data_IF_241656759280
#
_entry.id   IF_241656759280
#
_cell.length_a   1.000
_cell.length_b   1.000
_cell.length_c   1.000
_cell.angle_alpha   90.00
_cell.angle_beta   90.00
_cell.angle_gamma   90.00
#
_symmetry.space_group_name_H-M   'P 1'
#
loop_
_entity.id
_entity.type
_entity.pdbx_description
1 polymer ?
#
# COMPACT_ATOMS: atom_id res chain seq x y z
N UNK A 1 -7.01 -9.89 1.78
CA UNK A 1 -7.57 -8.52 1.29
C UNK A 1 -6.64 -8.33 0.17
N UNK A 2 -6.99 -8.59 -0.82
CA UNK A 2 -6.42 -7.75 -2.20
C UNK A 2 -7.12 -6.44 -2.81
N UNK A 3 -5.98 -5.52 -4.09
CA UNK A 3 -6.71 -4.42 -4.51
C UNK A 3 -5.73 -4.34 -5.57
N UNK A 4 -6.37 -3.15 -6.18
CA UNK A 4 -5.80 -2.91 -7.21
C UNK A 4 -5.75 -0.98 -7.28
N UNK A 5 -4.56 -0.57 -8.24
CA UNK A 5 -4.58 0.74 -8.40
C UNK A 5 -5.81 1.57 -8.25
N UNK A 6 -6.78 1.29 -9.23
CA UNK A 6 -8.33 1.89 -8.86
C UNK A 6 -9.08 1.61 -7.74
N UNK A 7 -9.09 0.42 -6.92
CA UNK A 7 -9.29 0.23 -5.54
C UNK A 7 -8.71 1.33 -4.72
N UNK A 8 -7.49 1.45 -4.55
CA UNK A 8 -6.73 2.98 -4.10
C UNK A 8 -7.50 3.68 -4.10
N UNK A 9 -6.95 4.07 -5.55
CA UNK A 9 -7.18 5.67 -5.84
C UNK A 9 -9.12 5.81 -5.16
N UNK A 10 -10.17 5.09 -5.82
CA UNK A 10 -11.21 4.95 -4.61
C UNK A 10 -11.65 5.15 -3.51
N UNK A 11 -10.38 4.42 -2.86
CA UNK A 11 -10.71 4.31 -1.40
C UNK A 11 -10.47 5.77 -0.64
N UNK A 12 -8.63 6.15 -1.55
CA UNK A 12 -8.22 7.65 -1.27
C UNK A 12 -9.29 8.86 -1.55
N UNK A 13 -10.49 8.96 -2.31
CA UNK A 13 -10.81 9.50 -2.59
C UNK A 13 -10.49 10.53 -3.97
N UNK A 14 -9.25 10.01 -4.46
CA UNK A 14 -8.61 10.93 -5.34
C UNK A 14 -8.85 9.87 -7.33
N UNK A 15 -8.92 11.22 -8.29
CA UNK A 15 -9.30 10.98 -9.52
C UNK A 15 -8.88 10.00 -10.01
N UNK A 16 -9.78 8.74 -10.90
CA UNK A 16 -9.48 7.70 -11.12
C UNK A 16 -9.07 7.56 -12.80
N UNK A 17 -8.35 8.88 -13.20
CA UNK A 17 -8.03 9.49 -14.50
C UNK A 17 -6.65 7.94 -14.72
N UNK A 18 -6.23 7.75 -16.10
CA UNK A 18 -5.39 6.98 -16.24
C UNK A 18 -3.89 7.36 -15.98
N UNK A 19 -3.64 8.73 -16.21
CA UNK A 19 -2.31 9.24 -15.53
C UNK A 19 -2.63 9.02 -13.81
N UNK A 20 -3.47 9.35 -13.26
CA UNK A 20 -3.38 8.91 -11.64
C UNK A 20 -3.12 7.67 -11.38
N UNK A 21 -3.56 6.94 -12.12
CA UNK A 21 -3.80 5.04 -11.87
C UNK A 21 -2.62 4.70 -12.10
N UNK A 22 -1.18 4.92 -13.02
CA UNK A 22 -0.17 4.62 -13.37
C UNK A 22 1.01 5.16 -12.23
N UNK A 23 0.56 6.69 -12.11
CA UNK A 23 1.12 6.87 -10.39
C UNK A 23 0.97 6.13 -9.48
N UNK A 24 -0.39 5.79 -9.07
CA UNK A 24 -0.78 4.65 -8.10
C UNK A 24 0.32 3.52 -8.50
N UNK A 25 -0.25 2.99 -9.60
CA UNK A 25 0.61 2.01 -9.99
C UNK A 25 2.12 1.93 -9.36
N UNK A 26 2.72 3.03 -10.19
CA UNK A 26 4.41 3.42 -9.75
C UNK A 26 4.65 3.29 -8.27
N UNK A 27 4.18 3.59 -7.31
CA UNK A 27 3.65 3.53 -6.18
C UNK A 27 4.04 1.70 -5.69
N UNK A 28 2.41 1.55 -5.96
CA UNK A 28 2.39 0.37 -5.46
C UNK A 28 3.78 -1.38 -5.73
N UNK A 29 4.26 -0.93 -7.11
CA UNK A 29 5.29 -1.51 -7.72
C UNK A 29 6.59 -1.40 -7.10
N UNK A 30 7.04 -0.12 -6.37
CA UNK A 30 7.99 0.25 -5.18
C UNK A 30 7.96 0.00 -4.08
N UNK A 31 6.34 -0.27 -3.19
CA UNK A 31 6.62 -1.31 -2.62
C UNK A 31 6.68 -2.40 -2.42
N UNK A 32 6.27 -3.29 -3.77
CA UNK A 32 6.54 -4.63 -4.09
C UNK A 32 8.04 -5.00 -4.10
N UNK A 33 8.74 -3.96 -4.81
CA UNK A 33 10.26 -4.19 -4.82
C UNK A 33 10.47 -4.00 -3.68
N UNK A 34 10.17 -3.23 -2.54
CA UNK A 34 10.62 -2.92 -0.87
C UNK A 34 10.24 -4.64 -0.37
N UNK A 35 9.41 -5.32 -0.65
CA UNK A 35 8.71 -6.74 -0.15
C UNK A 35 7.76 -6.23 0.69
N UNK A 36 7.09 -4.91 0.72
CA UNK A 36 5.83 -5.09 1.58
C UNK A 36 4.50 -5.72 1.07
N UNK A 37 4.79 -5.59 -0.28
CA UNK A 37 3.59 -6.35 -1.56
C UNK A 37 3.67 -7.49 -1.73
N UNK A 38 3.15 -8.36 -2.24
CA UNK A 38 2.44 -9.58 -3.23
C UNK A 38 1.97 -9.45 -4.48
N UNK A 39 2.40 -9.79 -5.37
CA UNK A 39 1.59 -9.87 -6.59
C UNK A 39 0.49 -11.10 -6.16
N UNK A 40 -0.98 -11.64 -6.10
CA UNK A 40 -1.64 -12.36 -6.81
C UNK A 40 -2.25 -12.91 -7.93
N UNK A 41 -1.73 -12.03 -8.99
CA UNK A 41 -2.00 -12.59 -9.89
C UNK A 41 -2.51 -11.24 -10.66
N UNK A 42 -2.87 -10.93 -12.60
CA UNK A 42 -2.66 -10.29 -13.49
C UNK A 42 -4.47 -10.28 -14.29
N UNK A 43 -4.92 -9.72 -14.31
CA UNK A 43 -6.54 -9.56 -14.89
C UNK A 43 -6.52 -8.30 -16.14
N UNK A 44 -7.59 -8.50 -16.78
CA UNK A 44 -8.23 -7.57 -17.58
C UNK A 44 -8.14 -6.19 -17.15
N UNK A 45 -8.15 -6.04 -15.39
CA UNK A 45 -8.48 -5.04 -14.91
C UNK A 45 -6.87 -4.18 -13.89
N UNK A 46 -6.21 -4.71 -14.61
CA UNK A 46 -5.00 -4.55 -13.53
C UNK A 46 -4.43 -5.94 -13.09
N UNK A 47 -3.01 -5.44 -12.23
CA UNK A 47 -2.50 -6.14 -11.46
C UNK A 47 -3.48 -6.44 -10.01
N UNK A 48 -3.38 -7.51 -9.49
CA UNK A 48 -4.07 -7.60 -8.09
C UNK A 48 -2.57 -7.71 -7.05
N UNK A 49 -2.82 -7.03 -5.85
CA UNK A 49 -1.98 -6.55 -4.79
C UNK A 49 -2.50 -7.26 -3.17
N UNK A 50 -1.47 -7.52 -2.46
CA UNK A 50 -1.97 -7.87 -1.23
C UNK A 50 -0.60 -7.43 -0.45
N UNK A 51 -1.05 -6.87 0.86
CA UNK A 51 0.09 -6.70 2.08
C UNK A 51 0.60 -7.87 2.55
N UNK A 52 2.06 -8.31 2.53
CA UNK A 52 2.30 -9.46 2.62
C UNK A 52 2.36 -9.52 4.18
N UNK A 53 2.42 -10.08 4.80
CA UNK A 53 2.08 -10.63 6.82
C UNK A 53 3.19 -10.32 7.45
N UNK A 54 3.93 -10.68 7.10
CA UNK A 54 5.21 -10.42 7.97
C UNK A 54 6.01 -8.81 7.60
N UNK A 55 5.05 -7.85 7.34
CA UNK A 55 6.05 -6.81 6.77
C UNK A 55 4.84 -5.71 8.32
N UNK A 56 5.75 -4.51 8.48
CA UNK A 56 5.13 -3.23 9.43
C UNK A 56 3.79 -2.87 8.45
N UNK A 57 3.93 -3.00 6.92
CA UNK A 57 2.63 -2.29 6.44
C UNK A 57 1.30 -2.88 6.74
N UNK A 58 1.20 -4.26 7.13
CA UNK A 58 0.35 -5.30 8.00
C UNK A 58 -0.16 -5.12 9.30
N UNK A 59 0.97 -4.63 9.71
CA UNK A 59 0.75 -3.96 11.41
C UNK A 59 -0.18 -3.03 11.22
N UNK A 60 0.47 -1.86 10.42
CA UNK A 60 -0.61 -0.91 10.18
C UNK A 60 -1.78 -0.92 9.83
N UNK A 61 -2.01 -2.03 8.78
CA UNK A 61 -3.27 -2.20 8.13
C UNK A 61 -4.07 -2.58 9.17
N UNK A 62 -4.16 -3.44 9.91
CA UNK A 62 -4.66 -4.29 11.25
C UNK A 62 -4.98 -3.22 12.44
N UNK A 63 -4.28 -1.87 12.03
CA UNK A 63 -4.40 -1.30 13.44
C UNK A 63 -4.65 0.46 13.23
N UNK A 64 -5.18 0.40 11.90
CA UNK A 64 -5.18 1.71 10.80
C UNK A 64 -7.06 3.14 11.94
N UNK A 65 -7.33 2.00 12.51
CA UNK A 65 -8.09 3.04 13.71
C UNK A 65 -7.26 3.41 14.54
N UNK A 66 -6.06 3.03 14.96
CA UNK A 66 -5.34 3.65 16.01
C UNK A 66 -3.87 4.57 15.86
N UNK A 67 -3.63 4.46 14.36
CA UNK A 67 -2.84 5.32 13.74
C UNK A 67 -3.46 6.78 12.81
N UNK A 68 -2.78 7.68 13.30
CA UNK A 68 -2.98 8.76 12.53
C UNK A 68 -1.77 9.11 12.24
N UNK A 69 -1.46 8.99 10.84
CA UNK A 69 -0.78 9.56 9.67
C UNK A 69 -1.06 11.49 9.45
N UNK A 70 -0.18 12.03 9.84
CA UNK A 70 -0.17 13.17 8.86
C UNK A 70 0.39 13.92 7.92
N UNK A 71 2.01 13.07 7.82
CA UNK A 71 3.20 13.32 6.85
C UNK A 71 3.48 11.56 5.95
N UNK A 72 4.22 11.84 5.10
CA UNK A 72 4.88 10.84 5.29
C UNK A 72 6.08 10.52 6.07
N UNK A 73 6.58 11.33 6.71
CA UNK A 73 7.16 11.24 7.88
C UNK A 73 7.45 10.59 9.07
N UNK A 74 5.69 10.70 9.27
CA UNK A 74 5.18 9.97 10.47
C UNK A 74 5.46 8.37 9.66
N UNK A 75 5.20 8.26 8.96
CA UNK A 75 4.66 6.35 7.94
C UNK A 75 5.86 6.23 8.13
N UNK A 76 7.50 6.78 7.80
CA UNK A 76 8.53 6.68 7.63
C UNK A 76 9.08 6.23 9.07
N UNK A 77 8.86 6.99 10.12
CA UNK A 77 8.67 6.33 11.82
C UNK A 77 8.34 5.63 12.24
N UNK A 78 6.70 5.26 12.03
CA UNK A 78 6.11 4.20 12.16
C UNK A 78 7.21 2.93 11.25
N UNK A 79 7.14 2.92 10.67
CA UNK A 79 7.70 1.77 9.66
C UNK A 79 9.02 1.67 10.43
N UNK A 80 10.46 2.46 10.46
CA UNK A 80 11.50 1.49 11.27
C UNK A 80 11.11 1.71 12.70
N UNK A 81 10.47 2.01 13.65
CA UNK A 81 9.72 1.66 14.52
C UNK A 81 9.23 0.30 14.88
N UNK A 82 8.28 -0.16 14.01
CA UNK A 82 7.95 -1.56 13.45
C UNK A 82 9.28 -2.57 13.13
N UNK A 83 9.66 -2.23 12.34
CA UNK A 83 10.57 -3.23 11.31
C UNK A 83 12.07 -2.97 12.88
N UNK A 84 12.33 -2.42 13.89
CA UNK A 84 13.27 -2.78 14.60
C UNK A 84 12.04 -3.66 16.07
N UNK A 85 11.39 -4.15 15.94
CA UNK A 85 10.18 -4.98 16.53
C UNK A 85 10.09 -6.06 16.72
N UNK A 86 10.40 -6.20 15.66
CA UNK A 86 10.04 -7.67 14.64
C UNK A 86 11.10 -8.82 14.60
#
# INVERSE_FOLDING_TARGET
MTFNAKKIAVLANIETQPVVLTLVKDVLEKLREKGYLEVLGKTKHGVKYAVRRDTPLWVLAKNYDKVVLRSLDDLNLILEKMAVAT
#
